data_IF_751297260259
#
_entry.id   IF_751297260259
#
_cell.length_a   1.000
_cell.length_b   1.000
_cell.length_c   1.000
_cell.angle_alpha   90.00
_cell.angle_beta   90.00
_cell.angle_gamma   90.00
#
_symmetry.space_group_name_H-M   'P 1'
#
loop_
_entity.id
_entity.type
_entity.pdbx_description
1 polymer ?
#
# COMPACT_ATOMS: atom_id res chain seq x y z
N UNK A 1 15.29 -7.37 7.75
CA UNK A 1 15.29 -7.41 6.21
C UNK A 1 16.59 -7.46 6.07
N UNK A 2 16.77 -8.41 5.39
CA UNK A 2 18.58 -9.08 4.36
C UNK A 2 18.57 -7.92 3.31
N UNK A 3 19.77 -7.64 2.81
CA UNK A 3 20.08 -6.73 1.64
C UNK A 3 19.15 -7.69 0.12
N UNK A 4 19.23 -8.93 0.32
CA UNK A 4 18.81 -9.68 -1.05
C UNK A 4 17.57 -10.13 -0.40
N UNK A 5 16.86 -9.82 0.48
CA UNK A 5 15.38 -9.86 0.59
C UNK A 5 14.49 -9.16 -0.48
N UNK A 6 13.31 -9.91 -1.10
CA UNK A 6 12.68 -9.55 -2.07
C UNK A 6 11.66 -8.74 -1.22
N UNK A 7 11.60 -7.78 -2.13
CA UNK A 7 10.46 -6.24 -1.35
C UNK A 7 9.59 -6.01 -2.56
N UNK A 8 8.26 -6.07 -2.03
CA UNK A 8 7.26 -5.80 -3.14
C UNK A 8 7.25 -3.99 -2.48
N UNK A 9 6.77 -2.86 -3.61
CA UNK A 9 6.54 -1.64 -3.23
C UNK A 9 5.45 -1.32 -4.34
N UNK A 10 4.37 -2.10 -3.30
CA UNK A 10 2.88 -1.55 -4.26
C UNK A 10 2.48 0.05 -4.37
N UNK A 11 2.41 0.61 -5.54
CA UNK A 11 2.16 2.01 -5.52
C UNK A 11 3.48 2.95 -5.99
N UNK A 12 4.55 1.87 -6.62
CA UNK A 12 5.93 2.64 -6.65
C UNK A 12 6.01 3.97 -7.52
N UNK A 13 5.08 3.87 -8.40
CA UNK A 13 4.72 4.95 -9.46
C UNK A 13 4.43 6.24 -8.49
N UNK A 14 3.66 6.16 -7.72
CA UNK A 14 3.45 7.63 -6.67
C UNK A 14 4.27 8.22 -6.27
N UNK A 15 4.08 9.36 -5.27
CA UNK A 15 5.09 10.10 -4.81
C UNK A 15 5.74 9.45 -3.30
N UNK A 16 5.26 8.83 -2.61
CA UNK A 16 5.68 8.03 -1.86
C UNK A 16 6.17 6.99 -2.22
N UNK A 17 5.65 5.81 -3.05
CA UNK A 17 6.04 4.85 -3.18
C UNK A 17 7.39 5.11 -4.20
N UNK A 18 7.88 5.90 -5.22
CA UNK A 18 8.86 6.23 -5.63
C UNK A 18 9.97 6.35 -5.19
N UNK A 19 9.89 7.61 -3.64
CA UNK A 19 10.87 8.05 -2.50
C UNK A 19 10.74 6.50 -1.81
N UNK A 20 10.33 5.76 -1.63
CA UNK A 20 10.44 4.60 -0.74
C UNK A 20 11.54 3.50 -1.76
N UNK A 21 11.23 2.96 -2.71
CA UNK A 21 12.19 2.83 -3.93
C UNK A 21 13.48 3.28 -3.87
N UNK A 22 13.53 4.41 -4.41
CA UNK A 22 14.83 5.44 -3.84
C UNK A 22 15.61 4.84 -2.83
N UNK A 23 15.12 5.27 -1.92
CA UNK A 23 15.98 4.94 -0.18
C UNK A 23 16.44 3.82 0.00
N UNK A 24 15.30 2.57 -0.72
CA UNK A 24 15.81 0.91 -0.46
C UNK A 24 16.87 1.37 -1.69
N UNK A 25 17.15 1.07 -2.82
CA UNK A 25 18.01 1.62 -3.71
C UNK A 25 19.15 2.07 -2.76
N UNK A 26 19.34 3.43 -2.20
CA UNK A 26 20.73 3.68 -1.79
C UNK A 26 20.81 3.12 -0.78
N UNK A 27 19.90 2.44 0.10
CA UNK A 27 20.59 1.53 1.39
C UNK A 27 20.97 -0.26 0.76
N UNK A 28 21.26 0.03 -0.64
CA UNK A 28 21.77 -1.12 -1.17
C UNK A 28 20.71 -2.89 -1.24
N UNK A 29 19.48 -2.46 -1.21
CA UNK A 29 18.90 -3.74 -1.27
C UNK A 29 18.51 -3.62 -3.12
N UNK A 30 18.33 -4.86 -3.58
CA UNK A 30 18.49 -5.08 -5.00
C UNK A 30 17.26 -5.35 -5.63
N UNK A 31 16.43 -6.51 -4.88
CA UNK A 31 15.39 -7.68 -5.24
C UNK A 31 14.34 -6.40 -4.84
N UNK A 32 13.79 -5.73 -5.74
CA UNK A 32 12.91 -4.72 -5.34
C UNK A 32 11.81 -4.96 -6.21
N UNK A 33 10.70 -5.32 -6.31
CA UNK A 33 9.52 -5.74 -7.19
C UNK A 33 8.68 -4.62 -7.12
N UNK A 34 8.33 -4.00 -8.80
CA UNK A 34 7.86 -2.98 -8.73
C UNK A 34 6.47 -3.51 -9.74
N UNK A 35 5.25 -2.80 -9.91
CA UNK A 35 4.15 -3.18 -10.87
C UNK A 35 3.38 -1.92 -11.19
N UNK A 36 2.99 -1.62 -12.63
CA UNK A 36 2.28 -0.84 -12.91
C UNK A 36 1.21 -0.98 -12.64
N UNK A 37 -0.03 -0.28 -12.33
CA UNK A 37 -1.89 -0.66 -12.51
C UNK A 37 -2.14 -1.08 -13.90
N UNK A 38 -1.22 -1.22 -15.08
CA UNK A 38 -1.40 -1.69 -16.22
C UNK A 38 -0.83 -3.15 -16.02
N UNK A 39 0.19 -3.53 -15.18
CA UNK A 39 0.78 -4.59 -14.90
C UNK A 39 0.25 -5.60 -13.88
N UNK A 40 -0.46 -5.50 -13.23
CA UNK A 40 -0.92 -5.50 -11.92
C UNK A 40 -2.21 -4.61 -11.35
N UNK A 41 -3.27 -5.06 -11.65
CA UNK A 41 -4.42 -4.65 -10.86
C UNK A 41 -4.75 -5.39 -9.50
N UNK A 42 -4.77 -4.15 -8.41
CA UNK A 42 -4.83 -4.68 -7.22
C UNK A 42 -6.19 -4.49 -6.33
N UNK A 43 -7.27 -4.19 -7.03
CA UNK A 43 -8.13 -4.65 -6.84
C UNK A 43 -9.00 -5.40 -7.95
N UNK A 44 -8.28 -6.68 -8.22
CA UNK A 44 -8.27 -7.98 -9.27
C UNK A 44 -7.72 -9.24 -8.12
N UNK A 45 -8.72 -9.36 -7.10
CA UNK A 45 -8.39 -10.75 -5.96
C UNK A 45 -7.11 -11.70 -7.00
N UNK A 46 -7.90 -12.34 -7.90
CA UNK A 46 -7.41 -13.04 -8.85
C UNK A 46 -5.67 -12.77 -8.82
N UNK A 47 -5.66 -11.88 -10.21
CA UNK A 47 -4.19 -11.13 -10.17
C UNK A 47 -3.46 -10.87 -9.03
N UNK A 48 -3.66 -10.41 -8.04
CA UNK A 48 -2.77 -10.37 -6.37
C UNK A 48 -2.60 -11.52 -6.18
N UNK A 49 -3.50 -12.40 -6.16
CA UNK A 49 -3.00 -13.55 -5.49
C UNK A 49 -2.30 -14.48 -6.29
N UNK A 50 -2.12 -14.85 -7.60
CA UNK A 50 -1.37 -14.83 -8.64
C UNK A 50 0.07 -14.44 -8.49
N UNK A 51 -0.13 -12.75 -8.34
CA UNK A 51 1.33 -12.02 -8.26
C UNK A 51 2.11 -12.78 -7.06
N UNK A 52 1.12 -12.70 -6.18
CA UNK A 52 1.98 -13.52 -4.57
C UNK A 52 2.15 -14.82 -4.49
N UNK A 53 1.82 -15.69 -5.41
CA UNK A 53 2.18 -17.06 -5.32
C UNK A 53 3.53 -17.51 -6.48
N UNK A 54 3.59 -16.63 -6.95
CA UNK A 54 4.51 -16.59 -8.30
C UNK A 54 5.87 -15.96 -7.51
N UNK A 55 6.18 -14.35 -7.20
CA UNK A 55 6.88 -13.54 -6.67
C UNK A 55 6.90 -13.87 -5.39
N UNK A 56 6.54 -14.67 -4.65
CA UNK A 56 6.67 -14.48 -3.29
C UNK A 56 7.03 -13.32 -2.58
N UNK A 57 6.99 -12.62 -2.16
CA UNK A 57 7.43 -11.51 -1.65
C UNK A 57 7.96 -11.49 -0.18
N UNK A 58 8.95 -11.53 0.23
CA UNK A 58 9.06 -11.50 1.93
C UNK A 58 8.56 -9.80 2.48
N UNK A 59 8.53 -9.19 2.16
CA UNK A 59 8.36 -7.59 2.63
C UNK A 59 7.54 -6.94 1.16
N UNK A 60 6.36 -6.07 2.02
CA UNK A 60 5.65 -4.99 1.31
C UNK A 60 5.10 -4.13 2.24
N UNK A 61 5.36 -3.05 0.95
CA UNK A 61 5.13 -1.44 1.47
C UNK A 61 3.60 -1.56 0.40
N UNK A 62 2.86 -1.23 1.22
CA UNK A 62 1.40 -1.05 0.78
C UNK A 62 0.98 0.62 0.51
N UNK A 63 1.58 1.17 -0.33
CA UNK A 63 1.63 2.85 -0.59
C UNK A 63 0.49 3.07 -1.96
N UNK A 64 0.10 1.81 -2.17
CA UNK A 64 -1.09 2.14 -3.68
C UNK A 64 -2.23 2.36 -2.63
N UNK A 65 -2.95 3.60 -3.46
CA UNK A 65 -4.77 3.97 -3.05
C UNK A 65 -4.96 4.78 -4.36
N UNK A 66 -6.16 4.63 -4.91
CA UNK A 66 -7.25 5.74 -5.60
C UNK A 66 -7.06 6.91 -4.34
N UNK A 67 -6.28 7.53 -5.11
CA UNK A 67 -6.48 9.14 -4.22
C UNK A 67 -6.78 10.41 -5.41
N UNK A 68 -7.31 11.31 -4.88
CA UNK A 68 -8.09 12.34 -5.88
C UNK A 68 -7.93 13.68 -4.19
N UNK A 69 -8.52 15.00 -4.84
CA UNK A 69 -8.81 16.11 -4.24
C UNK A 69 -9.82 15.96 -3.53
N UNK A 70 -10.76 17.17 -3.09
CA UNK A 70 -11.57 16.84 -2.23
C UNK A 70 -13.03 16.69 -3.25
N UNK A 71 -12.77 17.57 -4.30
CA UNK A 71 -13.75 17.58 -5.33
C UNK A 71 -14.37 16.16 -5.71
N UNK A 72 -12.89 15.41 -5.74
CA UNK A 72 -13.33 14.22 -6.25
C UNK A 72 -13.67 13.21 -5.95
N UNK A 73 -13.20 13.14 -4.29
CA UNK A 73 -13.61 12.17 -3.12
C UNK A 73 -15.28 12.66 -2.84
N UNK A 74 -15.66 14.39 -3.13
CA UNK A 74 -17.20 14.31 -3.33
C UNK A 74 -17.76 14.16 -4.42
N UNK A 75 -17.38 13.76 -5.44
CA UNK A 75 -17.79 13.61 -6.68
C UNK A 75 -18.25 12.04 -6.49
N UNK A 76 -17.21 11.25 -6.15
CA UNK A 76 -16.89 9.67 -6.49
C UNK A 76 -16.88 9.15 -4.72
N UNK A 77 -17.91 9.04 -3.82
CA UNK A 77 -17.47 8.25 -3.12
C UNK A 77 -17.43 6.85 -2.79
N UNK A 78 -18.44 6.34 -3.73
CA UNK A 78 -18.37 5.01 -3.38
C UNK A 78 -17.20 4.74 -4.41
N UNK A 79 -16.96 4.83 -5.40
CA UNK A 79 -15.95 4.38 -6.16
C UNK A 79 -14.43 4.89 -5.62
N UNK A 80 -14.60 5.75 -4.66
CA UNK A 80 -13.52 5.80 -4.08
C UNK A 80 -12.76 4.76 -2.91
N UNK A 81 -14.06 4.66 -2.05
CA UNK A 81 -14.56 3.49 -0.79
C UNK A 81 -14.13 2.16 -1.78
N UNK A 82 -14.51 1.84 -2.50
CA UNK A 82 -14.47 0.65 -3.62
C UNK A 82 -13.42 -0.27 -3.86
N UNK A 83 -12.50 1.38 -4.37
CA UNK A 83 -11.13 1.07 -5.59
C UNK A 83 -10.54 1.27 -4.46
N UNK A 84 -10.40 1.50 -3.01
CA UNK A 84 -9.69 1.23 -2.04
C UNK A 84 -9.64 0.50 -1.08
N UNK A 85 -11.05 -0.24 -0.96
CA UNK A 85 -11.25 -1.04 0.06
C UNK A 85 -10.92 -2.64 -0.59
N UNK A 86 -10.97 -2.45 -1.80
CA UNK A 86 -10.40 -4.02 -2.72
C UNK A 86 -8.41 -3.96 -2.87
N UNK A 87 -8.18 -2.68 -3.27
CA UNK A 87 -6.54 -2.94 -2.73
C UNK A 87 -6.13 -3.26 -1.59
N UNK A 88 -6.57 -2.56 -0.76
CA UNK A 88 -6.10 -3.13 0.51
C UNK A 88 -6.34 -4.57 1.25
N UNK A 89 -8.06 -5.13 0.89
CA UNK A 89 -8.10 -6.15 1.31
C UNK A 89 -7.39 -6.99 0.41
N UNK A 90 -7.59 -6.77 -0.74
CA UNK A 90 -6.44 -8.47 -1.57
C UNK A 90 -5.09 -8.08 -1.42
N UNK A 91 -4.50 -7.01 -1.16
CA UNK A 91 -2.91 -7.33 -0.81
C UNK A 91 -2.76 -7.70 0.84
N UNK A 92 -3.09 -7.27 1.66
CA UNK A 92 -3.04 -7.65 3.05
C UNK A 92 -3.40 -8.98 3.13
N UNK A 93 -4.39 -9.66 2.42
CA UNK A 93 -4.98 -11.01 2.29
C UNK A 93 -4.06 -12.03 1.84
N UNK A 94 -3.40 -11.64 0.93
CA UNK A 94 -2.64 -11.80 0.17
C UNK A 94 -1.10 -12.27 0.36
N UNK A 95 -0.68 -11.31 1.50
CA UNK A 95 0.40 -11.26 2.33
C UNK A 95 -0.02 -12.08 3.47
N UNK A 96 -1.04 -12.45 4.10
CA UNK A 96 -1.21 -13.16 5.36
C UNK A 96 -1.29 -14.74 4.25
N UNK A 97 -1.93 -15.04 3.30
CA UNK A 97 -1.92 -16.31 3.13
C UNK A 97 -0.51 -17.01 2.31
N UNK A 98 0.28 -15.67 2.01
CA UNK A 98 1.23 -16.16 1.12
C UNK A 98 2.80 -15.79 2.24
N UNK A 99 2.69 -15.75 3.80
CA UNK A 99 3.53 -15.70 4.40
C UNK A 99 4.42 -14.85 4.55
N UNK A 100 3.97 -13.53 3.75
CA UNK A 100 4.91 -12.32 4.04
C UNK A 100 5.36 -12.20 5.24
N UNK A 101 6.63 -11.63 5.68
CA UNK A 101 6.99 -12.07 6.77
C UNK A 101 6.59 -10.15 7.66
N UNK A 102 6.96 -9.30 6.87
CA UNK A 102 5.91 -8.17 7.19
C UNK A 102 5.50 -7.00 5.93
N UNK A 103 4.33 -6.64 6.50
CA UNK A 103 3.42 -5.71 5.66
C UNK A 103 3.65 -4.39 6.63
N UNK A 104 4.24 -3.34 5.73
CA UNK A 104 3.72 -2.15 6.21
C UNK A 104 2.18 -1.54 5.25
N UNK A 105 1.87 -1.02 5.93
CA UNK A 105 0.15 -0.05 5.47
C UNK A 105 0.72 1.17 5.86
N UNK A 106 0.52 1.85 4.07
CA UNK A 106 0.46 3.36 4.52
C UNK A 106 -1.07 4.04 4.83
N UNK A 107 -1.84 4.11 6.21
CA UNK A 107 -2.56 4.87 6.50
C UNK A 107 -3.05 6.39 5.92
N UNK A 108 -3.97 6.90 6.34
CA UNK A 108 -4.15 8.72 6.36
C UNK A 108 -4.46 9.23 7.97
N UNK A 109 -3.95 10.56 7.63
CA UNK A 109 -4.24 11.28 9.12
C UNK A 109 -5.74 11.83 9.40
N UNK A 110 -6.50 11.25 7.84
CA UNK A 110 -8.13 11.57 7.88
C UNK A 110 -8.63 10.65 8.77
N UNK A 111 -8.03 9.54 9.11
CA UNK A 111 -8.58 8.65 10.36
C UNK A 111 -8.87 9.06 11.54
N UNK A 112 -8.46 10.29 12.09
CA UNK A 112 -8.20 10.97 13.15
C UNK A 112 -9.66 11.83 13.25
N UNK A 113 -10.14 12.11 14.69
CA UNK A 113 -11.05 13.53 14.61
C UNK A 113 -10.82 14.72 13.91
N UNK A 114 -11.63 15.28 13.66
CA UNK A 114 -10.91 16.85 12.71
C UNK A 114 -10.76 17.76 13.94
N UNK A 115 -11.54 17.89 14.96
CA UNK A 115 -10.60 18.19 16.43
C UNK A 115 -10.04 17.28 17.40
N UNK A 116 -8.88 16.66 16.68
CA UNK A 116 -8.22 16.05 18.01
C UNK A 116 -6.96 17.28 17.90
N UNK A 117 -6.64 17.61 19.58
CA UNK A 117 -5.15 17.96 19.60
C UNK A 117 -4.69 18.24 18.51
N UNK A 118 -3.46 18.88 18.33
CA UNK A 118 -2.22 18.89 17.67
C UNK A 118 -0.99 18.63 18.78
N UNK A 119 -0.24 18.15 18.24
CA UNK A 119 0.32 17.26 17.30
C UNK A 119 -0.55 15.94 17.47
N UNK A 120 -1.10 15.07 16.48
CA UNK A 120 -1.59 13.94 16.77
C UNK A 120 -0.78 12.90 17.04
N UNK A 121 -1.70 12.23 18.26
CA UNK A 121 -1.34 11.23 18.72
C UNK A 121 -2.30 10.03 18.29
N UNK A 122 -1.44 8.56 18.50
CA UNK A 122 -2.27 7.08 18.41
C UNK A 122 -3.60 7.10 19.06
N UNK A 123 -3.73 7.51 20.46
CA UNK A 123 -4.66 7.66 21.30
C UNK A 123 -5.54 8.69 21.34
N UNK A 124 -5.68 9.55 20.04
CA UNK A 124 -6.68 10.38 20.00
C UNK A 124 -7.72 9.23 18.11
N UNK A 125 -7.34 8.17 18.20
CA UNK A 125 -7.96 7.24 17.65
C UNK A 125 -9.66 6.42 17.55
N UNK A 126 -10.36 7.05 17.12
CA UNK A 126 -11.71 6.39 17.55
C UNK A 126 -12.38 7.36 19.06
N UNK A 127 -11.86 8.19 19.09
CA UNK A 127 -12.70 9.26 20.25
C UNK A 127 -13.83 10.52 19.72
#
# INVERSE_FOLDING_TARGET
MLKNSKIYVAGSNGMVGSAIVRNLRNKGFENIITKSSKDLDLRSQKEVFTFFETEKPEYVFLVAAKVGGIYANNAYPAEFLYDNMMIQNNVIHAAHVHNVEKLLFLGSSCIYPKMAPQPLKEDYLLT
#
